data_IF_642904913488
#
_entry.id   IF_642904913488
#
_cell.length_a   1.000
_cell.length_b   1.000
_cell.length_c   1.000
_cell.angle_alpha   90.00
_cell.angle_beta   90.00
_cell.angle_gamma   90.00
#
_symmetry.space_group_name_H-M   'P 1'
#
loop_
_entity.id
_entity.type
_entity.pdbx_description
1 polymer ?
#
# COMPACT_ATOMS: atom_id res chain seq x y z
N UNK A 1 1.02 14.55 2.07
CA UNK A 1 1.77 14.35 0.18
C UNK A 1 1.17 14.64 -0.43
N UNK A 2 2.25 15.48 -0.87
CA UNK A 2 2.28 16.28 -2.50
C UNK A 2 1.91 15.12 -3.72
N UNK A 3 1.34 15.30 -4.80
CA UNK A 3 1.47 14.78 -6.20
C UNK A 3 2.48 13.84 -5.94
N UNK A 4 3.70 14.34 -6.34
CA UNK A 4 4.82 13.96 -6.58
C UNK A 4 5.52 13.04 -5.69
N UNK A 5 5.28 12.81 -4.53
CA UNK A 5 5.03 12.03 -3.13
C UNK A 5 4.75 11.40 -3.30
N UNK A 6 3.26 10.80 -3.67
CA UNK A 6 2.32 10.27 -3.89
C UNK A 6 3.42 9.09 -4.66
N UNK A 7 3.39 9.16 -5.92
CA UNK A 7 4.08 9.14 -7.06
C UNK A 7 4.84 8.07 -6.78
N UNK A 8 5.80 9.27 -6.14
CA UNK A 8 7.44 7.89 -5.71
C UNK A 8 6.69 6.58 -5.06
N UNK A 9 5.78 6.63 -4.06
CA UNK A 9 5.64 6.04 -2.96
C UNK A 9 4.72 4.51 -4.14
N UNK A 10 3.66 4.57 -4.86
CA UNK A 10 3.49 4.33 -5.79
C UNK A 10 4.15 3.41 -6.79
N UNK A 11 5.23 4.12 -7.03
CA UNK A 11 6.60 3.85 -8.08
C UNK A 11 7.01 2.73 -7.16
N UNK A 12 7.54 3.06 -5.67
CA UNK A 12 8.30 1.76 -4.95
C UNK A 12 7.36 0.64 -4.65
N UNK A 13 5.94 0.98 -4.57
CA UNK A 13 5.18 -0.07 -3.85
C UNK A 13 4.68 -1.03 -4.74
N UNK A 14 4.92 -0.56 -6.86
CA UNK A 14 4.54 -1.58 -7.75
C UNK A 14 5.84 -2.23 -7.56
N UNK A 15 6.67 -1.71 -7.84
CA UNK A 15 8.32 -2.24 -7.46
C UNK A 15 8.88 -3.99 -6.75
N UNK A 16 7.95 -3.66 -5.85
CA UNK A 16 7.77 -4.68 -5.11
C UNK A 16 6.99 -5.59 -5.38
N UNK A 17 7.59 -7.17 -5.36
CA UNK A 17 6.50 -8.17 -6.12
C UNK A 17 5.72 -8.63 -5.23
N UNK A 18 4.45 -8.81 -5.46
CA UNK A 18 3.37 -9.34 -4.57
C UNK A 18 2.27 -9.86 -4.94
N UNK A 19 2.77 -11.20 -5.71
CA UNK A 19 2.00 -12.47 -6.36
C UNK A 19 0.71 -12.98 -5.03
N UNK A 20 -0.59 -13.02 -5.57
CA UNK A 20 -1.23 -13.82 -4.47
C UNK A 20 -1.23 -14.91 -4.17
N UNK A 21 -0.60 -14.67 -2.34
CA UNK A 21 -0.12 -15.62 -1.35
C UNK A 21 0.94 -15.58 -1.29
N UNK A 22 1.79 -14.31 -1.93
CA UNK A 22 3.40 -14.42 -1.01
C UNK A 22 3.85 -12.84 -0.98
N UNK A 23 2.89 -12.11 -0.74
CA UNK A 23 2.61 -10.73 -0.41
C UNK A 23 3.61 -10.20 1.03
N UNK A 24 4.57 -10.77 1.35
CA UNK A 24 5.00 -10.68 2.45
C UNK A 24 5.92 -9.75 2.36
N UNK A 25 6.45 -9.21 1.25
CA UNK A 25 7.70 -8.36 0.82
C UNK A 25 6.91 -6.78 0.98
N UNK A 26 6.00 -6.93 0.23
CA UNK A 26 4.71 -5.61 0.25
C UNK A 26 4.26 -5.44 1.96
N UNK A 27 3.89 -6.64 2.47
CA UNK A 27 3.41 -5.77 3.60
C UNK A 27 4.49 -5.79 4.92
N UNK A 28 5.85 -6.06 4.51
CA UNK A 28 6.95 -5.60 5.63
C UNK A 28 7.43 -4.21 5.39
N UNK A 29 6.85 -3.90 3.75
CA UNK A 29 7.82 -2.24 3.64
C UNK A 29 6.39 -1.56 4.15
N UNK A 30 5.02 -2.17 3.42
CA UNK A 30 3.76 -0.53 4.46
C UNK A 30 4.01 -0.65 6.01
N UNK A 31 4.41 -1.75 6.47
CA UNK A 31 4.28 -1.91 7.80
C UNK A 31 6.16 -1.40 8.66
N UNK A 32 6.72 -1.67 7.84
CA UNK A 32 7.67 -0.24 8.78
C UNK A 32 7.33 1.26 8.17
N UNK A 33 6.66 1.34 6.94
CA UNK A 33 6.69 2.65 6.50
C UNK A 33 5.31 3.89 7.30
N UNK A 34 4.48 2.28 7.96
CA UNK A 34 3.86 2.98 8.96
C UNK A 34 3.84 3.21 10.39
N UNK A 35 4.91 2.24 10.63
CA UNK A 35 5.54 2.41 11.77
C UNK A 35 6.91 3.90 12.32
N UNK A 36 7.27 4.26 10.99
CA UNK A 36 7.60 5.19 11.10
C UNK A 36 6.78 6.61 11.01
N UNK A 37 5.71 6.45 10.55
CA UNK A 37 4.57 7.66 10.88
C UNK A 37 4.29 7.56 12.33
N UNK A 38 4.89 6.83 13.57
CA UNK A 38 4.28 6.46 14.80
C UNK A 38 3.29 5.50 15.05
N UNK A 39 2.87 4.95 13.63
CA UNK A 39 1.41 3.88 14.04
C UNK A 39 1.96 2.74 14.54
N UNK A 40 1.08 1.93 15.19
CA UNK A 40 0.94 0.76 16.13
C UNK A 40 0.17 -0.76 14.90
N UNK A 41 0.86 -0.82 13.71
CA UNK A 41 0.12 -1.77 12.36
C UNK A 41 0.46 -2.90 13.12
N UNK A 42 -0.13 -4.00 12.81
CA UNK A 42 -0.26 -5.52 13.44
C UNK A 42 -0.42 -6.92 12.16
N UNK A 43 -0.01 -7.74 12.43
CA UNK A 43 -0.51 -8.65 11.04
C UNK A 43 -1.63 -9.46 11.30
N UNK A 44 -2.94 -10.30 11.02
CA UNK A 44 -3.10 -10.93 11.66
C UNK A 44 -2.86 -12.28 10.95
N UNK A 45 -3.57 -13.24 11.41
CA UNK A 45 -3.17 -14.61 10.90
C UNK A 45 -3.21 -14.79 9.07
N UNK A 46 -4.33 -14.23 8.50
CA UNK A 46 -4.37 -14.18 7.07
C UNK A 46 -3.44 -13.26 6.35
N UNK A 47 -2.32 -12.16 7.18
CA UNK A 47 -1.28 -11.78 6.66
C UNK A 47 -1.89 -10.30 6.12
N UNK A 48 -3.27 -9.77 6.64
CA UNK A 48 -3.45 -8.61 6.64
C UNK A 48 -2.60 -7.30 7.49
N UNK A 49 -2.13 -6.49 6.85
CA UNK A 49 -1.65 -5.32 7.73
C UNK A 49 -2.39 -4.43 8.36
N UNK A 50 -2.83 -4.18 9.69
CA UNK A 50 -3.94 -3.32 9.98
C UNK A 50 -3.29 -2.28 11.23
N UNK A 51 -4.04 -0.92 10.89
CA UNK A 51 -3.73 -0.48 12.08
C UNK A 51 -5.49 0.01 12.59
N UNK A 52 -5.55 -0.16 14.00
CA UNK A 52 -7.04 0.63 14.23
C UNK A 52 -6.48 2.11 15.67
N UNK A 53 -7.57 2.65 14.90
CA UNK A 53 -7.71 4.07 15.27
C UNK A 53 -8.80 4.31 16.51
N UNK A 54 -8.55 3.87 17.11
CA UNK A 54 -9.41 3.98 18.51
C UNK A 54 -10.16 5.91 18.62
N UNK A 55 -11.08 5.87 17.88
CA UNK A 55 -11.63 7.10 18.03
C UNK A 55 -12.85 7.69 19.13
N UNK A 56 -14.14 6.65 18.81
CA UNK A 56 -14.96 6.46 19.62
C UNK A 56 -15.98 5.22 19.67
N UNK A 57 -16.30 5.46 20.55
CA UNK A 57 -17.60 4.20 20.54
C UNK A 57 -18.67 4.14 19.47
N UNK A 58 -19.58 3.06 19.19
CA UNK A 58 -20.53 3.15 18.07
C UNK A 58 -19.84 2.57 16.47
N UNK A 59 -18.38 1.68 16.46
CA UNK A 59 -17.83 0.98 15.64
C UNK A 59 -17.14 1.96 14.80
N UNK A 60 -16.67 0.94 13.83
CA UNK A 60 -15.21 1.68 12.96
C UNK A 60 -15.84 1.67 11.60
N UNK A 61 -15.17 3.08 11.02
CA UNK A 61 -15.12 2.53 9.65
C UNK A 61 -13.91 2.00 8.80
N UNK A 62 -14.32 1.52 8.03
CA UNK A 62 -13.19 0.78 7.43
C UNK A 62 -12.69 1.27 6.54
N UNK A 63 -11.36 1.63 6.10
CA UNK A 63 -10.82 1.70 4.81
C UNK A 63 -9.49 0.20 4.45
N UNK A 64 -9.85 -0.38 3.23
CA UNK A 64 -9.07 -1.22 2.78
C UNK A 64 -8.50 -1.02 1.67
N UNK A 65 -7.33 -2.09 0.86
CA UNK A 65 -7.23 -2.34 -0.15
C UNK A 65 -6.28 -3.57 -0.16
N UNK A 66 -6.50 -4.24 -1.38
CA UNK A 66 -5.59 -5.50 -1.59
C UNK A 66 -4.33 -5.58 -1.59
N UNK A 67 -3.02 -5.75 -0.94
CA UNK A 67 -1.51 -5.76 -1.45
C UNK A 67 -1.38 -6.56 -2.60
N UNK A 68 -2.08 -7.80 -2.54
CA UNK A 68 -1.48 -9.26 -3.93
C UNK A 68 -1.85 -8.23 -5.46
N UNK A 69 -1.17 -8.83 -6.26
CA UNK A 69 -1.58 -9.24 -7.42
C UNK A 69 -1.37 -10.16 -8.09
N UNK A 70 -2.17 -10.56 -9.09
CA UNK A 70 -2.27 -11.52 -10.11
C UNK A 70 -0.88 -11.94 -11.52
N UNK A 71 -0.12 -11.19 -10.83
CA UNK A 71 1.21 -11.01 -12.04
C UNK A 71 2.82 -11.36 -10.86
N UNK A 72 3.16 -12.26 -11.61
CA UNK A 72 4.54 -13.14 -10.62
C UNK A 72 5.54 -12.54 -11.53
N UNK A 73 5.77 -11.38 -11.86
CA UNK A 73 6.93 -10.57 -12.44
C UNK A 73 7.81 -10.27 -11.19
N UNK A 74 8.51 -10.47 -11.33
CA UNK A 74 10.24 -9.96 -10.44
C UNK A 74 10.55 -8.79 -10.22
N UNK A 75 11.10 -8.20 -11.91
CA UNK A 75 11.78 -7.33 -12.56
C UNK A 75 10.35 -6.48 -13.02
N UNK A 76 9.57 -5.57 -11.95
CA UNK A 76 8.44 -4.82 -12.59
C UNK A 76 9.11 -3.42 -12.68
N UNK A 77 9.19 -2.90 -14.27
CA UNK A 77 9.40 -1.40 -14.81
C UNK A 77 8.19 -1.08 -15.13
N UNK A 78 7.92 0.33 -14.56
CA UNK A 78 7.15 1.59 -14.54
C UNK A 78 7.53 2.30 -15.58
N UNK A 79 6.60 2.40 -16.30
CA UNK A 79 6.77 3.34 -17.57
C UNK A 79 5.41 4.41 -17.07
N UNK A 80 6.24 5.57 -17.24
CA UNK A 80 5.41 7.01 -17.36
C UNK A 80 5.64 7.68 -18.83
N UNK A 81 4.15 7.28 -18.99
CA UNK A 81 4.23 8.74 -20.61
C UNK A 81 3.02 9.46 -20.33
N UNK A 82 3.49 11.15 -20.46
CA UNK A 82 2.88 11.63 -20.34
C UNK A 82 2.18 12.25 -18.87
N UNK A 83 0.84 11.72 -18.34
CA UNK A 83 0.02 11.95 -17.50
C UNK A 83 -0.05 10.29 -16.48
N UNK A 84 0.59 9.53 -17.27
CA UNK A 84 0.20 7.78 -17.03
C UNK A 84 0.70 7.29 -16.68
N UNK A 85 0.90 6.53 -15.55
CA UNK A 85 1.60 5.55 -14.97
C UNK A 85 1.42 4.17 -15.52
N UNK A 86 1.90 3.54 -16.11
CA UNK A 86 1.65 1.50 -16.51
C UNK A 86 2.68 1.14 -15.73
N UNK A 87 1.94 -0.30 -15.61
CA UNK A 87 3.18 -1.24 -14.56
C UNK A 87 1.79 -2.37 -14.25
N UNK A 88 2.87 -3.58 -14.04
CA UNK A 88 1.68 -4.57 -13.75
C UNK A 88 1.16 -4.65 -12.58
N UNK A 89 -0.56 -4.87 -12.40
CA UNK A 89 -1.27 -4.56 -10.91
C UNK A 89 -0.80 -3.51 -10.59
N UNK A 90 -0.54 -2.31 -11.52
CA UNK A 90 -0.62 -0.66 -10.52
C UNK A 90 -2.25 -0.21 -10.65
N UNK A 91 -2.90 -0.64 -11.25
CA UNK A 91 -4.27 0.31 -11.10
C UNK A 91 -5.22 -1.53 -10.04
N UNK A 92 -4.75 -2.40 -10.26
CA UNK A 92 -5.89 -3.79 -9.14
C UNK A 92 -4.28 -4.15 -8.44
N UNK A 93 -4.24 -3.54 -7.21
CA UNK A 93 -5.28 -2.45 -6.89
C UNK A 93 -4.30 -1.90 -6.09
N UNK A 94 -2.86 -1.70 -6.26
CA UNK A 94 -1.52 -1.00 -5.80
C UNK A 94 -2.12 -0.07 -5.82
N UNK A 95 -2.52 0.91 -6.77
CA UNK A 95 -2.68 2.71 -7.36
C UNK A 95 -3.97 2.54 -5.13
N UNK A 96 -4.24 1.93 -4.99
CA UNK A 96 -5.35 2.32 -4.02
C UNK A 96 -4.72 2.26 -2.52
N UNK A 97 -3.85 1.09 -2.81
CA UNK A 97 -3.00 0.79 -1.53
C UNK A 97 -1.89 2.11 -1.17
N UNK A 98 -1.26 2.51 -2.11
CA UNK A 98 -0.71 3.64 -1.91
C UNK A 98 -1.32 5.11 -1.77
N UNK A 99 -2.44 5.27 -2.23
CA UNK A 99 -3.22 5.91 -1.50
C UNK A 99 -3.74 6.02 -0.46
N UNK A 100 -4.34 4.77 -0.17
CA UNK A 100 -4.53 4.56 1.59
C UNK A 100 -3.13 5.17 2.78
N UNK A 101 -1.71 4.65 2.27
CA UNK A 101 -1.19 4.99 2.88
C UNK A 101 -0.77 6.95 3.06
N UNK A 102 -0.84 7.41 1.77
CA UNK A 102 -1.05 8.67 1.78
C UNK A 102 -1.88 8.71 2.35
N UNK A 103 -3.18 8.63 2.60
CA UNK A 103 -3.95 9.26 3.95
C UNK A 103 -3.97 8.96 5.05
N UNK A 104 -3.00 7.91 5.29
CA UNK A 104 -2.62 8.05 6.66
C UNK A 104 -1.31 8.67 7.25
N UNK A 105 -0.98 9.27 6.38
CA UNK A 105 0.04 10.13 6.33
C UNK A 105 -0.59 11.55 6.83
N UNK A 106 -1.92 11.77 6.12
CA UNK A 106 -2.48 12.90 6.59
C UNK A 106 -3.40 13.23 7.81
N UNK A 107 -3.66 11.94 8.33
CA UNK A 107 -3.97 11.91 9.82
C UNK A 107 -3.33 12.20 10.86
N UNK A 108 -1.91 11.87 10.55
CA UNK A 108 -1.12 11.98 11.49
C UNK A 108 -1.40 13.45 12.39
#
# INVERSE_FOLDING_TARGET
MNAAEIEELLIKLVQIPAPTGREQKRAEYITDWLKELGYHPFTDAAGNVIVEMKVQEGGYTVLMAHMDTVFEDVDISVVKNANILSAPGIGDDTCNAAFLMAVMKTLI
#
